data_IF_526165062873
#
_entry.id   IF_526165062873
#
_cell.length_a   1.000
_cell.length_b   1.000
_cell.length_c   1.000
_cell.angle_alpha   90.00
_cell.angle_beta   90.00
_cell.angle_gamma   90.00
#
_symmetry.space_group_name_H-M   'P 1'
#
loop_
_entity.id
_entity.type
_entity.pdbx_description
1 polymer ?
#
# COMPACT_ATOMS: atom_id res chain seq x y z
N UNK A 1 39.73 10.78 22.71
CA UNK A 1 38.85 12.08 22.52
C UNK A 1 38.13 11.24 21.53
N UNK A 2 36.58 11.12 21.66
CA UNK A 2 35.14 10.98 20.74
C UNK A 2 34.44 12.30 20.64
N UNK A 3 34.17 13.07 19.60
CA UNK A 3 33.52 14.06 18.80
C UNK A 3 31.66 13.50 19.39
N UNK A 4 30.94 14.52 19.48
CA UNK A 4 29.82 14.28 20.00
C UNK A 4 29.16 14.55 18.67
N UNK A 5 28.21 13.90 18.50
CA UNK A 5 27.18 13.19 17.16
C UNK A 5 26.00 14.17 17.44
N UNK A 6 25.92 15.15 16.75
CA UNK A 6 24.78 15.98 16.27
C UNK A 6 24.10 15.22 16.05
N UNK A 7 22.79 15.49 16.68
CA UNK A 7 21.21 15.34 16.13
C UNK A 7 20.80 15.87 15.93
N UNK A 8 20.30 15.86 14.16
CA UNK A 8 19.94 16.91 13.98
C UNK A 8 17.92 16.05 13.69
N UNK A 9 17.24 16.69 14.90
CA UNK A 9 15.65 16.77 15.07
C UNK A 9 14.98 17.70 14.17
N UNK A 10 15.37 17.53 13.16
CA UNK A 10 13.95 19.16 12.26
C UNK A 10 13.51 18.80 11.17
N UNK A 11 12.71 17.84 10.86
CA UNK A 11 12.46 17.70 9.33
C UNK A 11 10.91 17.11 9.37
N UNK A 12 10.37 16.67 10.43
CA UNK A 12 8.91 16.32 10.54
C UNK A 12 7.73 17.12 10.71
N UNK A 13 8.12 18.57 10.82
CA UNK A 13 7.10 19.47 11.37
C UNK A 13 6.77 20.40 10.36
N UNK A 14 6.60 20.27 9.09
CA UNK A 14 6.19 20.97 7.69
C UNK A 14 5.40 19.88 7.26
N UNK A 15 4.94 18.88 7.08
CA UNK A 15 4.22 18.10 6.38
C UNK A 15 2.68 18.12 6.81
N UNK A 16 2.58 18.43 8.31
CA UNK A 16 1.48 18.24 8.94
C UNK A 16 0.35 20.05 8.80
N UNK A 17 1.36 20.64 8.46
CA UNK A 17 0.55 21.64 8.47
C UNK A 17 0.09 22.57 6.55
N UNK A 18 0.27 21.97 5.83
CA UNK A 18 -0.24 21.64 4.50
C UNK A 18 -1.94 21.66 3.94
N UNK A 19 -2.17 20.33 4.78
CA UNK A 19 -3.80 20.01 4.51
C UNK A 19 -4.53 20.60 5.45
N UNK A 20 -4.33 21.51 6.43
CA UNK A 20 -5.48 22.16 6.78
C UNK A 20 -5.78 23.98 6.75
N UNK A 21 -5.13 23.94 5.37
CA UNK A 21 -5.67 25.25 4.32
C UNK A 21 -6.39 25.34 3.43
N UNK A 22 -6.90 24.03 3.19
CA UNK A 22 -7.80 23.82 1.88
C UNK A 22 -9.48 24.02 2.14
N UNK A 23 -10.05 23.49 4.12
CA UNK A 23 -11.07 24.21 4.50
C UNK A 23 -11.74 24.84 4.60
N UNK A 24 -10.55 26.17 4.97
CA UNK A 24 -10.92 27.63 5.33
C UNK A 24 -11.71 28.58 4.36
N UNK A 25 -11.45 28.10 2.87
CA UNK A 25 -11.88 29.24 1.92
C UNK A 25 -12.96 29.15 1.54
N UNK A 26 -13.80 28.22 1.74
CA UNK A 26 -15.61 28.19 1.09
C UNK A 26 -16.73 29.00 2.18
N UNK A 27 -16.51 29.26 3.41
CA UNK A 27 -17.16 30.19 3.91
C UNK A 27 -17.68 31.58 4.01
N UNK A 28 -16.70 32.38 3.45
CA UNK A 28 -16.77 33.55 3.56
C UNK A 28 -17.92 34.26 2.18
N UNK A 29 -18.36 33.78 1.48
CA UNK A 29 -18.61 34.05 0.22
C UNK A 29 -20.30 34.17 0.22
N UNK A 30 -21.51 33.79 0.88
CA UNK A 30 -23.11 33.44 0.97
C UNK A 30 -23.44 33.89 1.96
N UNK A 31 -23.56 35.81 2.19
CA UNK A 31 -24.35 36.42 2.67
C UNK A 31 -24.99 37.62 1.32
N UNK A 32 -25.30 37.94 0.17
CA UNK A 32 -25.86 38.51 -0.40
C UNK A 32 -26.01 37.83 -2.11
N UNK A 33 -26.70 37.40 -2.06
CA UNK A 33 -28.19 37.39 -3.36
C UNK A 33 -28.88 35.86 -3.31
N UNK A 34 -30.37 36.39 -3.78
CA UNK A 34 -31.38 35.48 -3.94
C UNK A 34 -31.44 34.03 -4.29
N UNK A 35 -32.23 33.80 -3.74
CA UNK A 35 -32.86 32.28 -3.86
C UNK A 35 -32.20 31.33 -4.51
N UNK A 36 -31.90 31.64 -5.82
CA UNK A 36 -30.99 30.81 -6.55
C UNK A 36 -30.11 29.93 -6.17
N UNK A 37 -28.78 31.22 -5.68
CA UNK A 37 -27.72 31.12 -4.99
C UNK A 37 -27.35 29.89 -3.81
N UNK A 38 -28.46 29.89 -2.78
CA UNK A 38 -28.55 28.84 -1.61
C UNK A 38 -28.80 27.51 -3.02
N UNK A 39 -29.54 26.99 -3.62
CA UNK A 39 -29.60 26.15 -4.41
C UNK A 39 -28.31 25.59 -4.80
N UNK A 40 -27.55 26.30 -5.72
CA UNK A 40 -26.42 26.23 -6.17
C UNK A 40 -25.21 25.61 -5.55
N UNK A 41 -25.13 26.69 -4.23
CA UNK A 41 -24.22 26.31 -2.92
C UNK A 41 -24.80 25.12 -2.38
N UNK A 42 -25.71 24.28 -2.11
CA UNK A 42 -25.81 23.14 -1.58
C UNK A 42 -25.69 21.87 -2.50
N UNK A 43 -25.98 22.38 -3.81
CA UNK A 43 -25.36 21.41 -4.51
C UNK A 43 -23.93 20.95 -4.87
N UNK A 44 -23.11 22.51 -4.67
CA UNK A 44 -21.83 21.73 -4.60
C UNK A 44 -21.38 21.31 -3.21
N UNK A 45 -21.79 22.16 -2.36
CA UNK A 45 -21.73 20.76 -0.99
C UNK A 45 -21.74 19.60 -0.84
N UNK A 46 -23.06 19.32 -1.80
CA UNK A 46 -23.10 17.68 -1.74
C UNK A 46 -22.12 16.93 -2.97
N UNK A 47 -21.84 17.68 -4.13
CA UNK A 47 -20.85 17.23 -4.73
C UNK A 47 -19.20 17.59 -4.08
N UNK A 48 -18.91 17.80 -3.40
CA UNK A 48 -17.92 18.34 -2.07
C UNK A 48 -17.87 16.94 -1.61
N UNK A 49 -18.83 16.78 -0.70
CA UNK A 49 -19.24 15.57 0.47
C UNK A 49 -19.44 13.78 -0.39
N UNK A 50 -19.89 14.03 -1.67
CA UNK A 50 -19.80 12.71 -2.30
C UNK A 50 -18.31 12.32 -3.05
N UNK A 51 -17.32 14.17 -3.42
CA UNK A 51 -16.01 13.37 -3.53
C UNK A 51 -15.35 13.15 -2.45
N UNK A 52 -15.68 13.94 -1.33
CA UNK A 52 -14.95 13.02 0.11
C UNK A 52 -15.14 11.75 0.26
N UNK A 53 -16.26 11.20 0.02
CA UNK A 53 -16.65 9.81 0.21
C UNK A 53 -15.84 8.94 -0.43
N UNK A 54 -16.06 9.24 -1.97
CA UNK A 54 -15.26 8.36 -2.63
C UNK A 54 -13.82 8.59 -2.36
N UNK A 55 -12.84 9.61 -2.23
CA UNK A 55 -11.71 9.63 -1.26
C UNK A 55 -11.41 9.03 -0.24
N UNK A 56 -12.41 8.48 0.72
CA UNK A 56 -12.29 8.15 1.86
C UNK A 56 -12.38 6.20 1.39
N UNK A 57 -13.44 6.04 0.53
CA UNK A 57 -13.61 4.69 0.28
C UNK A 57 -12.15 4.02 -0.54
N UNK A 58 -11.92 5.35 -1.90
CA UNK A 58 -10.68 4.42 -2.59
C UNK A 58 -9.12 4.60 -1.31
N UNK A 59 -9.42 5.29 0.00
CA UNK A 59 -8.34 5.32 0.84
C UNK A 59 -8.05 4.04 1.51
N UNK A 60 -9.62 3.17 2.08
CA UNK A 60 -9.68 2.28 2.71
C UNK A 60 -9.57 1.22 1.63
N UNK A 61 -9.93 1.00 1.05
CA UNK A 61 -9.43 0.04 -0.65
C UNK A 61 -8.12 -0.30 -0.79
N UNK A 62 -6.89 1.01 -0.93
CA UNK A 62 -5.78 0.67 -0.58
C UNK A 62 -4.67 0.51 0.75
N UNK A 63 -5.14 0.60 2.00
CA UNK A 63 -4.85 0.11 3.01
C UNK A 63 -5.32 -1.24 2.86
N UNK A 64 -6.71 -1.91 3.10
CA UNK A 64 -7.21 -3.03 2.79
C UNK A 64 -6.07 -3.78 1.85
N UNK A 65 -5.87 -3.49 0.53
CA UNK A 65 -5.24 -4.61 -0.07
C UNK A 65 -3.59 -4.24 0.37
N UNK A 66 -3.25 -3.01 0.68
CA UNK A 66 -1.72 -3.02 1.52
C UNK A 66 -1.59 -4.29 2.33
N UNK A 67 -2.51 -4.44 3.03
CA UNK A 67 -2.93 -5.50 4.12
C UNK A 67 -2.78 -7.01 3.98
N UNK A 68 -3.32 -7.02 2.62
CA UNK A 68 -3.43 -8.34 1.66
C UNK A 68 -1.91 -8.61 1.02
N UNK A 69 -0.95 -7.29 0.59
CA UNK A 69 -0.02 -7.82 0.15
C UNK A 69 1.01 -8.30 1.41
N UNK A 70 0.68 -7.47 2.53
CA UNK A 70 1.16 -7.79 3.55
C UNK A 70 1.47 -9.23 3.95
N UNK A 71 0.37 -10.16 4.18
CA UNK A 71 -0.10 -11.26 4.02
C UNK A 71 0.34 -12.24 3.16
N UNK A 72 0.39 -11.53 1.80
CA UNK A 72 0.76 -12.05 0.76
C UNK A 72 2.40 -12.70 1.31
N UNK A 73 3.77 -11.39 1.68
CA UNK A 73 4.69 -11.46 1.99
C UNK A 73 4.84 -12.81 3.22
N UNK A 74 4.01 -12.68 4.07
CA UNK A 74 3.97 -13.63 5.32
C UNK A 74 3.91 -14.97 4.77
N UNK A 75 2.96 -15.40 4.06
CA UNK A 75 2.50 -16.30 3.39
C UNK A 75 3.78 -17.07 2.58
N UNK A 76 4.42 -16.62 1.86
CA UNK A 76 5.38 -16.95 0.89
C UNK A 76 6.67 -17.16 2.13
N UNK A 77 7.03 -16.70 2.91
CA UNK A 77 7.53 -16.90 4.06
C UNK A 77 8.34 -18.12 4.71
N UNK A 78 6.51 -18.87 4.42
CA UNK A 78 7.45 -20.11 5.04
C UNK A 78 7.59 -20.50 3.90
N UNK A 79 7.64 -20.81 2.60
CA UNK A 79 8.30 -21.53 1.64
C UNK A 79 9.74 -22.01 2.31
N UNK A 80 10.26 -21.21 2.86
CA UNK A 80 11.81 -20.83 3.35
C UNK A 80 12.37 -21.63 4.88
N UNK A 81 11.19 -22.42 5.60
CA UNK A 81 11.59 -22.34 6.05
C UNK A 81 12.19 -23.49 6.40
N UNK A 82 13.26 -23.99 6.85
CA UNK A 82 14.45 -25.15 7.49
C UNK A 82 13.39 -26.12 8.06
N UNK A 83 13.52 -27.17 6.50
CA UNK A 83 13.05 -28.77 6.56
C UNK A 83 11.16 -28.87 6.42
N UNK A 84 10.69 -27.38 5.56
CA UNK A 84 9.56 -27.18 4.84
C UNK A 84 9.37 -28.53 3.60
N UNK A 85 8.65 -29.14 3.69
CA UNK A 85 8.95 -29.94 2.39
C UNK A 85 8.47 -29.18 0.58
N UNK A 86 8.86 -29.84 -0.18
CA UNK A 86 8.53 -29.11 -1.40
C UNK A 86 6.76 -28.83 -1.84
N UNK A 87 6.11 -29.58 -1.70
CA UNK A 87 4.73 -29.20 -1.55
C UNK A 87 4.33 -28.23 -0.50
N UNK A 88 4.44 -28.15 0.91
CA UNK A 88 4.17 -27.29 1.31
C UNK A 88 4.88 -25.70 0.86
N UNK A 89 5.83 -26.05 0.37
CA UNK A 89 7.00 -24.92 -0.21
C UNK A 89 6.10 -24.18 -1.28
N UNK A 90 5.45 -25.16 -2.31
CA UNK A 90 4.62 -24.65 -3.30
C UNK A 90 3.15 -24.03 -2.79
N UNK A 91 2.73 -25.13 -1.84
CA UNK A 91 1.40 -24.45 -1.28
C UNK A 91 1.53 -23.09 -0.61
N UNK A 92 2.44 -22.53 -0.24
CA UNK A 92 2.71 -21.40 0.65
C UNK A 92 2.92 -20.48 -0.33
N UNK A 93 3.62 -20.46 -1.86
CA UNK A 93 3.65 -19.41 -2.98
C UNK A 93 2.50 -19.51 -3.68
N UNK A 94 1.30 -20.59 -3.51
CA UNK A 94 0.71 -20.39 -4.14
C UNK A 94 -0.82 -19.99 -3.26
N UNK A 95 -0.49 -19.48 -2.37
CA UNK A 95 -1.29 -19.04 -1.16
C UNK A 95 -1.22 -17.40 -1.21
N UNK A 96 0.14 -17.08 -1.36
CA UNK A 96 0.73 -15.65 -1.59
C UNK A 96 0.22 -15.03 -3.09
N UNK A 97 0.30 -15.93 -3.80
CA UNK A 97 -0.18 -15.67 -5.29
C UNK A 97 -1.39 -15.22 -5.22
N UNK A 98 -2.75 -15.96 -4.60
CA UNK A 98 -3.87 -15.90 -4.40
C UNK A 98 -3.87 -14.48 -3.98
N UNK A 99 -3.06 -13.85 -2.69
CA UNK A 99 -3.43 -12.98 -2.06
C UNK A 99 -3.14 -11.66 -3.04
N UNK A 100 -2.54 -11.86 -3.40
CA UNK A 100 -1.83 -10.71 -4.53
C UNK A 100 -2.64 -10.34 -5.50
N UNK A 101 -3.41 -11.50 -6.48
CA UNK A 101 -4.78 -11.46 -7.24
C UNK A 101 -5.72 -11.31 -6.65
N UNK A 102 -6.62 -11.27 -5.39
CA UNK A 102 -7.26 -10.71 -4.43
C UNK A 102 -7.06 -9.63 -4.39
N UNK A 103 -5.56 -9.03 -4.15
CA UNK A 103 -5.17 -7.25 -4.02
C UNK A 103 -5.51 -6.66 -5.22
N UNK A 104 -5.07 -7.29 -5.99
CA UNK A 104 -4.79 -6.45 -7.66
C UNK A 104 -6.79 -6.47 -7.92
N UNK A 105 -7.45 -7.70 -8.00
CA UNK A 105 -9.00 -7.16 -7.80
C UNK A 105 -9.32 -6.24 -7.31
N UNK A 106 -9.25 -5.90 -5.89
CA UNK A 106 -9.37 -4.92 -5.21
C UNK A 106 -9.21 -3.72 -4.93
N UNK A 107 -7.80 -3.18 -6.11
CA UNK A 107 -7.25 -2.11 -6.46
C UNK A 107 -6.22 -2.61 -7.69
N UNK A 108 -6.76 -1.88 -8.90
CA UNK A 108 -6.05 -2.39 -9.75
C UNK A 108 -5.08 -1.19 -9.90
N UNK A 109 -3.62 -1.58 -9.76
CA UNK A 109 -2.28 -1.00 -10.26
C UNK A 109 -2.02 -0.51 -8.75
N UNK A 110 -2.30 -1.41 -7.68
CA UNK A 110 -1.48 -1.24 -6.00
C UNK A 110 -0.41 -1.20 -6.39
N UNK A 111 0.89 -0.42 -5.94
CA UNK A 111 2.00 -0.29 -6.10
C UNK A 111 2.96 -1.57 -5.50
N UNK A 112 3.49 -2.05 -6.14
CA UNK A 112 4.39 -3.19 -5.74
C UNK A 112 3.89 -4.19 -5.69
N UNK A 113 2.47 -4.59 -6.22
CA UNK A 113 1.84 -5.74 -6.51
C UNK A 113 2.73 -6.47 -7.37
N UNK A 114 2.68 -6.10 -9.01
CA UNK A 114 3.32 -6.52 -9.84
C UNK A 114 4.68 -7.39 -9.79
N UNK A 115 5.78 -6.43 -9.18
CA UNK A 115 6.80 -6.77 -8.47
C UNK A 115 6.81 -7.89 -7.57
N UNK A 116 5.55 -8.01 -6.46
CA UNK A 116 5.71 -9.40 -6.01
C UNK A 116 5.02 -10.28 -6.48
N UNK A 117 4.26 -10.56 -7.42
CA UNK A 117 3.32 -11.34 -8.00
C UNK A 117 4.73 -11.87 -9.17
N UNK A 118 5.73 -11.04 -10.11
CA UNK A 118 6.93 -11.72 -10.49
C UNK A 118 7.96 -12.31 -9.72
N UNK A 119 8.04 -11.96 -8.34
CA UNK A 119 8.95 -12.67 -7.35
C UNK A 119 8.44 -13.95 -6.63
N UNK A 120 7.00 -13.80 -6.41
CA UNK A 120 6.29 -15.16 -6.48
C UNK A 120 6.55 -16.13 -7.35
N UNK A 121 6.50 -16.02 -8.64
CA UNK A 121 7.20 -16.90 -10.03
C UNK A 121 8.22 -17.27 -9.95
N UNK A 122 9.12 -16.17 -9.81
CA UNK A 122 10.51 -17.14 -10.00
C UNK A 122 10.87 -17.61 -8.60
N UNK A 123 9.96 -17.19 -7.52
CA UNK A 123 10.05 -18.31 -6.06
C UNK A 123 9.65 -19.34 -6.51
N UNK A 124 8.32 -19.63 -7.37
CA UNK A 124 7.80 -20.89 -7.65
C UNK A 124 8.58 -21.65 -8.74
N UNK A 125 8.99 -21.46 -9.45
CA UNK A 125 10.50 -21.90 -10.33
C UNK A 125 11.39 -22.30 -9.59
N UNK A 126 11.84 -21.79 -8.68
CA UNK A 126 12.31 -22.14 -8.06
C UNK A 126 12.39 -23.21 -6.95
N UNK A 127 11.24 -23.50 -6.33
CA UNK A 127 11.09 -24.69 -5.86
C UNK A 127 11.47 -25.90 -5.96
N UNK A 128 12.05 -26.15 -5.68
CA UNK A 128 12.53 -28.19 -6.13
C UNK A 128 13.99 -27.90 -7.37
N UNK A 129 14.30 -26.38 -7.31
CA UNK A 129 16.06 -26.25 -8.22
C UNK A 129 17.18 -26.47 -7.09
N UNK A 130 18.39 -25.88 -7.59
CA UNK A 130 19.56 -25.72 -6.72
C UNK A 130 19.10 -24.63 -5.68
N UNK A 131 20.15 -24.87 -4.32
CA UNK A 131 20.16 -24.04 -3.52
C UNK A 131 20.35 -22.57 -3.85
N UNK A 132 21.66 -22.28 -4.60
CA UNK A 132 21.57 -20.95 -5.61
C UNK A 132 20.43 -20.36 -5.71
N UNK A 133 19.78 -21.08 -6.90
CA UNK A 133 18.46 -20.65 -7.46
C UNK A 133 17.39 -20.05 -6.73
N UNK A 134 16.84 -20.55 -5.89
CA UNK A 134 15.88 -21.26 -4.66
C UNK A 134 16.87 -19.96 -3.75
N UNK A 135 17.82 -19.63 -3.20
CA UNK A 135 18.24 -18.42 -2.75
C UNK A 135 18.23 -17.31 -2.63
N UNK A 136 18.53 -16.89 -4.68
CA UNK A 136 18.28 -15.54 -5.25
C UNK A 136 16.81 -15.29 -5.66
N UNK A 137 15.75 -16.24 -5.70
CA UNK A 137 14.23 -16.65 -5.59
C UNK A 137 13.83 -15.55 -4.57
N UNK A 138 14.42 -16.19 -3.45
CA UNK A 138 14.16 -15.70 -1.91
C UNK A 138 14.61 -14.30 -1.29
N UNK A 139 15.49 -13.76 -2.06
CA UNK A 139 16.34 -12.42 -1.95
C UNK A 139 15.33 -11.94 -2.70
N UNK A 140 15.02 -12.05 -3.65
CA UNK A 140 14.57 -11.38 -5.07
C UNK A 140 12.98 -10.93 -4.06
N UNK A 141 12.17 -11.86 -3.38
CA UNK A 141 11.00 -12.01 -2.85
C UNK A 141 11.22 -11.62 -1.78
N UNK A 142 11.81 -11.19 -1.00
CA UNK A 142 12.11 -10.46 0.20
C UNK A 142 12.41 -9.22 0.12
N UNK A 143 13.16 -8.58 -1.15
CA UNK A 143 13.07 -7.11 -1.42
C UNK A 143 11.96 -6.29 -1.89
N UNK A 144 11.18 -7.08 -2.53
CA UNK A 144 9.77 -6.69 -3.58
C UNK A 144 8.76 -6.52 -2.15
N UNK A 145 9.06 -7.23 -1.08
CA UNK A 145 8.26 -7.35 0.55
C UNK A 145 8.76 -6.25 0.94
N UNK A 146 9.79 -6.29 1.08
CA UNK A 146 10.46 -4.61 1.83
C UNK A 146 10.06 -3.54 1.14
N UNK A 147 9.84 -3.54 -0.40
CA UNK A 147 9.69 -2.06 -1.07
C UNK A 147 7.95 -1.84 -0.57
N UNK A 148 7.32 -2.88 -0.37
CA UNK A 148 5.72 -2.63 -0.07
C UNK A 148 5.82 -2.41 1.82
N UNK A 149 6.40 -2.79 2.38
CA UNK A 149 6.19 -2.48 3.81
C UNK A 149 6.78 -0.87 4.14
N UNK A 150 7.91 -0.15 3.14
CA UNK A 150 8.20 0.89 3.58
C UNK A 150 7.06 2.06 2.63
N UNK A 151 6.41 1.80 1.91
CA UNK A 151 5.84 2.45 1.06
C UNK A 151 4.01 2.76 1.95
N UNK A 152 3.56 2.37 3.17
CA UNK A 152 2.80 2.24 3.67
C UNK A 152 2.80 3.11 4.53
#
# INVERSE_FOLDING_TARGET
MIPPHGRNLSSHGRRARALAAIASAGLAGVLLTGCGAVNEAVSQGQQALDTASQAVDAAEGLIGAGAQLGAACAAAQVAWVPGVSTADAYAAIDEATRLVDEALAATPGLPGAAEIDQALTAARDAVGSDQTEFGVARETLQTACALVSMGG
#
